data_IF_517158029565
#
_entry.id   IF_517158029565
#
_cell.length_a   1.000
_cell.length_b   1.000
_cell.length_c   1.000
_cell.angle_alpha   90.00
_cell.angle_beta   90.00
_cell.angle_gamma   90.00
#
_symmetry.space_group_name_H-M   'P 1'
#
loop_
_entity.id
_entity.type
_entity.pdbx_description
1 polymer ?
#
# COMPACT_ATOMS: atom_id res chain seq x y z
N UNK A 1 -21.68 -8.66 24.04
CA UNK A 1 -21.54 -9.53 23.12
C UNK A 1 -20.02 -9.87 22.93
N UNK A 2 -19.88 -11.11 23.21
CA UNK A 2 -17.81 -11.37 23.43
C UNK A 2 -18.14 -12.14 21.68
N UNK A 3 -17.41 -11.24 21.35
CA UNK A 3 -16.92 -12.20 19.62
C UNK A 3 -15.79 -13.13 20.30
N UNK A 4 -16.11 -14.71 20.09
CA UNK A 4 -15.17 -15.71 20.04
C UNK A 4 -13.88 -15.70 19.33
N UNK A 5 -13.26 -14.92 18.94
CA UNK A 5 -11.67 -15.34 17.79
C UNK A 5 -11.18 -16.96 18.07
N UNK A 6 -11.81 -17.59 17.62
CA UNK A 6 -11.09 -19.08 17.46
C UNK A 6 -9.52 -18.92 16.88
N UNK A 7 -8.73 -19.25 17.30
CA UNK A 7 -7.53 -19.72 16.91
C UNK A 7 -7.21 -21.19 16.53
N UNK A 8 -6.84 -21.46 15.99
CA UNK A 8 -6.31 -23.08 15.60
C UNK A 8 -4.54 -23.39 15.08
N UNK A 9 -4.05 -24.11 15.64
CA UNK A 9 -2.82 -24.68 15.60
C UNK A 9 -2.36 -25.25 14.38
N UNK A 10 -1.18 -24.98 13.41
CA UNK A 10 -1.23 -26.17 12.55
C UNK A 10 0.28 -26.18 12.07
N UNK A 11 0.61 -27.76 12.38
CA UNK A 11 1.88 -28.03 11.91
C UNK A 11 2.32 -28.02 10.66
N UNK A 12 3.01 -27.19 10.35
CA UNK A 12 3.34 -26.78 8.85
C UNK A 12 5.05 -27.82 8.17
N UNK A 13 4.87 -28.57 7.47
CA UNK A 13 6.30 -29.19 6.75
C UNK A 13 6.73 -28.59 5.78
N UNK A 14 7.69 -27.95 5.82
CA UNK A 14 8.43 -27.37 4.94
C UNK A 14 9.74 -28.05 4.53
N UNK A 15 10.14 -28.05 2.99
CA UNK A 15 11.49 -28.14 2.61
C UNK A 15 12.34 -27.26 3.42
N UNK A 16 14.22 -28.27 3.61
CA UNK A 16 14.90 -27.28 4.00
C UNK A 16 15.32 -25.72 3.68
N UNK A 17 15.39 -25.85 2.41
CA UNK A 17 15.60 -24.62 1.03
C UNK A 17 14.44 -23.76 2.15
N UNK A 18 13.03 -23.90 1.92
CA UNK A 18 11.87 -23.32 2.21
C UNK A 18 12.10 -22.65 3.61
N UNK A 19 12.53 -23.70 4.61
CA UNK A 19 12.98 -22.88 5.68
C UNK A 19 13.39 -22.09 6.21
N UNK A 20 15.13 -22.42 5.25
CA UNK A 20 15.94 -21.35 5.16
C UNK A 20 15.85 -19.88 5.09
N UNK A 21 14.74 -19.75 3.49
CA UNK A 21 14.29 -18.67 2.74
C UNK A 21 13.42 -18.00 3.91
N UNK A 22 12.72 -18.59 4.49
CA UNK A 22 11.60 -18.02 5.46
C UNK A 22 12.56 -17.59 6.91
N UNK A 23 13.14 -18.43 6.97
CA UNK A 23 14.59 -17.47 8.55
C UNK A 23 14.96 -16.20 7.85
N UNK A 24 15.14 -16.46 6.70
CA UNK A 24 15.97 -15.45 6.06
C UNK A 24 15.30 -14.17 5.73
N UNK A 25 14.24 -14.61 5.68
CA UNK A 25 13.27 -13.37 5.14
C UNK A 25 12.63 -12.78 6.88
N UNK A 26 12.77 -13.23 7.33
CA UNK A 26 12.35 -13.13 9.16
C UNK A 26 13.25 -12.08 9.63
N UNK A 27 14.77 -12.46 9.14
CA UNK A 27 15.62 -11.65 9.92
C UNK A 27 15.50 -10.59 8.96
N UNK A 28 15.44 -10.36 7.43
CA UNK A 28 15.83 -9.02 7.04
C UNK A 28 14.22 -8.00 7.56
N UNK A 29 13.07 -8.89 7.27
CA UNK A 29 12.08 -7.95 7.72
C UNK A 29 11.45 -7.26 8.87
N UNK A 30 12.40 -8.48 10.08
CA UNK A 30 11.87 -7.99 11.04
C UNK A 30 10.72 -8.27 11.93
N UNK A 31 9.80 -9.00 11.16
CA UNK A 31 8.48 -10.02 11.42
C UNK A 31 9.11 -11.16 11.37
N UNK A 32 8.32 -11.72 12.49
CA UNK A 32 7.98 -13.17 12.97
C UNK A 32 7.74 -14.26 11.39
N UNK A 33 8.04 -15.46 11.52
CA UNK A 33 7.93 -16.32 10.65
C UNK A 33 6.48 -16.70 10.56
N UNK A 34 5.92 -16.45 11.55
CA UNK A 34 4.13 -16.88 11.58
C UNK A 34 3.39 -15.68 11.14
N UNK A 35 3.88 -14.37 11.18
CA UNK A 35 3.31 -13.26 10.74
C UNK A 35 3.60 -13.09 8.98
N UNK A 36 4.45 -13.48 8.84
CA UNK A 36 4.88 -14.05 7.25
C UNK A 36 4.42 -15.04 6.60
N UNK A 37 3.82 -16.21 7.33
CA UNK A 37 3.16 -17.44 6.65
C UNK A 37 1.81 -16.90 7.00
N UNK A 38 1.36 -15.83 7.68
CA UNK A 38 -0.06 -15.80 7.73
C UNK A 38 -0.42 -14.87 6.56
N UNK A 39 0.58 -13.53 6.26
CA UNK A 39 0.30 -12.76 5.54
C UNK A 39 0.72 -12.92 3.73
N UNK A 40 1.30 -14.39 3.66
CA UNK A 40 1.52 -14.99 2.31
C UNK A 40 0.17 -15.79 2.67
N UNK A 41 -0.33 -16.54 3.42
CA UNK A 41 -2.00 -17.44 3.21
C UNK A 41 -2.91 -16.73 2.87
N UNK A 42 -3.12 -15.12 3.59
CA UNK A 42 -4.68 -14.40 3.24
C UNK A 42 -4.04 -13.95 2.54
N UNK A 43 -2.88 -13.42 1.63
CA UNK A 43 -2.79 -12.94 0.68
C UNK A 43 -3.12 -14.17 -0.93
N UNK A 44 -2.44 -15.08 -0.75
CA UNK A 44 -2.99 -16.37 -1.47
C UNK A 44 -4.14 -16.90 -1.51
N UNK A 45 -5.06 -16.13 -0.42
CA UNK A 45 -6.42 -16.96 -0.50
C UNK A 45 -7.13 -15.47 -0.42
N UNK A 46 -6.33 -14.26 -1.18
CA UNK A 46 -7.54 -12.91 -1.69
C UNK A 46 -8.35 -12.29 0.05
N UNK A 47 -7.82 -12.89 1.03
CA UNK A 47 -8.15 -12.31 2.55
C UNK A 47 -8.04 -10.92 2.91
N UNK A 48 -6.40 -10.62 2.34
CA UNK A 48 -6.40 -9.23 2.22
C UNK A 48 -7.14 -8.56 1.51
N UNK A 49 -7.73 -7.57 1.86
CA UNK A 49 -8.69 -6.62 1.26
C UNK A 49 -7.30 -6.46 -0.51
N UNK A 50 -8.29 -6.94 -1.58
CA UNK A 50 -7.97 -7.26 -2.58
C UNK A 50 -7.27 -5.92 -3.03
N UNK A 51 -5.80 -6.13 -3.64
CA UNK A 51 -5.04 -5.01 -3.91
C UNK A 51 -5.76 -4.18 -4.85
N UNK A 52 -5.91 -2.77 -4.50
CA UNK A 52 -6.71 -1.44 -4.49
C UNK A 52 -6.94 -1.76 -5.85
N UNK A 53 -7.63 -0.99 -6.40
CA UNK A 53 -7.78 -0.23 -7.72
C UNK A 53 -6.61 0.13 -8.34
N UNK A 54 -6.22 1.45 -7.10
CA UNK A 54 -4.97 1.85 -7.11
C UNK A 54 -3.52 1.00 -7.28
N UNK A 55 -3.16 0.16 -6.76
CA UNK A 55 -2.30 -0.47 -6.50
C UNK A 55 -2.11 -1.15 -7.97
N UNK A 56 -3.33 -1.94 -8.77
CA UNK A 56 -2.91 -2.43 -9.59
C UNK A 56 -2.64 -1.55 -10.83
N UNK A 57 -3.42 -0.57 -10.73
CA UNK A 57 -2.89 1.12 -11.69
C UNK A 57 -1.58 1.10 -11.45
N UNK A 58 -0.95 1.14 -10.63
CA UNK A 58 0.80 1.48 -10.24
C UNK A 58 1.66 0.35 -10.70
N UNK A 59 1.21 -1.01 -10.40
CA UNK A 59 1.47 -2.42 -11.28
C UNK A 59 1.50 -2.14 -12.77
N UNK A 60 0.57 -1.97 -13.52
CA UNK A 60 0.00 -1.75 -14.89
C UNK A 60 1.00 -0.17 -15.35
N UNK A 61 1.24 0.71 -14.62
CA UNK A 61 1.96 1.71 -15.21
C UNK A 61 1.02 2.79 -15.34
N UNK A 62 -0.31 2.56 -15.53
CA UNK A 62 -1.06 3.98 -15.86
C UNK A 62 -1.05 4.43 -14.94
N UNK A 63 -0.90 4.94 -13.79
CA UNK A 63 -0.53 5.79 -12.85
C UNK A 63 0.53 5.41 -11.94
N UNK A 64 1.36 6.74 -11.58
CA UNK A 64 2.55 6.69 -10.89
C UNK A 64 2.07 6.72 -9.27
N UNK A 65 3.18 5.81 -8.38
CA UNK A 65 2.86 5.99 -7.02
C UNK A 65 2.93 7.29 -6.27
N UNK A 66 2.29 7.38 -5.47
CA UNK A 66 1.81 8.68 -4.85
C UNK A 66 3.52 9.28 -4.39
N UNK A 67 3.59 10.14 -4.68
CA UNK A 67 4.88 10.91 -3.87
C UNK A 67 4.07 11.86 -2.48
N UNK A 68 5.38 11.72 -1.20
CA UNK A 68 4.78 12.47 -0.21
C UNK A 68 4.35 13.65 -0.62
N UNK A 69 3.12 14.57 -0.06
CA UNK A 69 2.79 15.77 0.25
C UNK A 69 4.42 16.60 0.32
N UNK A 70 4.44 17.28 -0.70
CA UNK A 70 5.49 18.36 -0.28
C UNK A 70 4.64 19.90 -0.16
N UNK A 71 5.44 20.88 0.85
CA UNK A 71 5.17 22.10 1.34
C UNK A 71 5.23 23.08 -0.34
N UNK A 72 4.66 22.76 -0.95
CA UNK A 72 4.82 24.12 -1.93
C UNK A 72 5.19 25.32 -1.71
N UNK A 73 6.10 26.22 -1.83
CA UNK A 73 6.30 27.22 -2.39
C UNK A 73 6.60 27.25 -3.51
N UNK A 74 5.76 28.39 -4.14
CA UNK A 74 5.31 29.47 -3.83
C UNK A 74 3.71 30.08 -4.10
N UNK A 75 3.44 30.71 -3.08
CA UNK A 75 1.94 30.79 -3.49
C UNK A 75 1.73 32.48 -3.88
N UNK A 76 1.12 32.01 -5.13
CA UNK A 76 0.60 33.19 -5.74
C UNK A 76 -0.66 34.14 -4.57
N UNK A 77 -0.33 35.49 -4.62
CA UNK A 77 -1.40 36.08 -4.21
C UNK A 77 -2.38 36.68 -5.52
N UNK A 78 -3.57 36.59 -4.74
CA UNK A 78 -4.16 36.90 -6.13
C UNK A 78 -4.69 38.75 -5.90
N UNK A 79 -4.40 38.88 -6.75
CA UNK A 79 -4.94 40.54 -6.65
C UNK A 79 -6.68 41.06 -6.13
N UNK A 80 -6.61 42.01 -5.67
CA UNK A 80 -8.15 42.56 -5.48
C UNK A 80 -8.91 42.53 -6.40
N UNK A 81 -10.04 40.98 -5.93
CA UNK A 81 -11.27 41.08 -6.97
C UNK A 81 -11.41 39.99 -7.98
N UNK A 82 -10.05 39.49 -8.27
CA UNK A 82 -9.63 38.31 -8.68
C UNK A 82 -10.70 37.17 -7.85
N UNK A 83 -11.02 36.47 -8.27
CA UNK A 83 -11.41 35.39 -7.95
C UNK A 83 -10.84 33.57 -7.91
N UNK A 84 -10.63 32.71 -7.36
CA UNK A 84 -10.13 31.39 -7.71
C UNK A 84 -10.45 30.91 -8.80
N UNK A 85 -11.66 30.58 -9.26
CA UNK A 85 -12.01 30.19 -10.55
C UNK A 85 -11.40 30.94 -11.63
N UNK A 86 -10.83 32.14 -11.90
CA UNK A 86 -10.32 32.76 -13.11
C UNK A 86 -8.89 32.23 -13.01
N UNK A 87 -8.61 31.72 -12.25
CA UNK A 87 -7.05 31.40 -12.28
C UNK A 87 -7.47 29.62 -12.83
N UNK A 88 -7.97 29.25 -12.74
CA UNK A 88 -8.84 27.51 -13.42
C UNK A 88 -8.85 27.79 -14.90
N UNK A 89 -9.70 28.85 -15.03
CA UNK A 89 -9.95 29.44 -16.80
C UNK A 89 -8.85 29.57 -17.49
N UNK A 90 -8.01 29.44 -17.04
CA UNK A 90 -6.49 30.05 -17.19
C UNK A 90 -5.76 29.67 -17.89
N UNK A 91 -5.45 28.58 -19.12
CA UNK A 91 -4.86 27.52 -19.70
C UNK A 91 -5.49 26.07 -19.81
N UNK A 92 -6.39 25.86 -21.25
CA UNK A 92 -6.17 25.49 -21.98
C UNK A 92 -5.89 25.49 -23.49
N UNK A 93 -5.10 26.82 -23.63
CA UNK A 93 -4.70 27.37 -25.06
C UNK A 93 -3.23 27.99 -24.29
N UNK A 94 -2.49 26.76 -24.99
CA UNK A 94 -0.88 26.30 -25.48
C UNK A 94 -0.04 26.75 -24.21
#
# INVERSE_FOLDING_TARGET
MFWYRRFVSTNLRLSEETAAALRGLSERSGRSQQDLLRDAVNRYLGLTGSESSRDRAVSAGVVRPPTPFQDVVPFIELGDGVRTLELLDRDDER
#
